data_IF_738254092682
#
_entry.id   IF_738254092682
#
_cell.length_a   1.000
_cell.length_b   1.000
_cell.length_c   1.000
_cell.angle_alpha   90.00
_cell.angle_beta   90.00
_cell.angle_gamma   90.00
#
_symmetry.space_group_name_H-M   'P 1'
#
loop_
_entity.id
_entity.type
_entity.pdbx_description
1 polymer ?
#
# COMPACT_ATOMS: atom_id res chain seq x y z
N UNK A 1 -3.67 20.88 8.05
CA UNK A 1 -3.63 19.85 8.40
C UNK A 1 -1.57 19.69 8.86
N UNK A 2 -1.34 19.19 10.51
CA UNK A 2 -0.25 19.08 10.77
C UNK A 2 -0.10 17.28 9.78
N UNK A 3 1.00 17.34 8.83
CA UNK A 3 1.64 16.21 8.98
C UNK A 3 1.84 15.64 10.22
N UNK A 4 2.20 14.65 10.50
CA UNK A 4 3.11 14.49 12.14
C UNK A 4 4.26 13.90 11.74
N UNK A 5 5.56 14.17 12.51
CA UNK A 5 6.88 14.03 12.51
C UNK A 5 7.55 12.42 12.64
N UNK A 6 6.56 11.88 12.09
CA UNK A 6 6.89 10.41 12.28
C UNK A 6 6.22 9.64 11.30
N UNK A 7 7.24 8.93 10.38
CA UNK A 7 6.96 8.02 9.45
C UNK A 7 6.65 6.54 10.35
N UNK A 8 5.50 5.71 10.70
CA UNK A 8 5.26 4.56 10.92
C UNK A 8 5.61 3.95 9.82
N UNK A 9 6.57 2.99 9.94
CA UNK A 9 6.47 1.79 8.65
C UNK A 9 5.73 0.45 9.25
N UNK A 10 5.06 -0.35 8.98
CA UNK A 10 4.66 -1.45 9.23
C UNK A 10 5.44 -2.25 8.19
N UNK A 11 6.32 -3.19 8.27
CA UNK A 11 7.05 -4.61 7.90
C UNK A 11 6.41 -5.75 8.21
N UNK A 12 5.91 -6.24 7.31
CA UNK A 12 5.19 -7.50 6.78
C UNK A 12 5.69 -8.57 6.31
N UNK A 13 6.76 -8.98 6.85
CA UNK A 13 7.59 -9.91 6.63
C UNK A 13 7.25 -11.32 5.81
N UNK A 14 6.79 -11.67 4.51
CA UNK A 14 6.47 -12.98 4.11
C UNK A 14 4.77 -13.23 3.82
N UNK A 15 4.34 -12.53 2.91
CA UNK A 15 3.64 -12.77 2.17
C UNK A 15 4.35 -13.66 1.13
N UNK A 16 4.01 -15.07 1.45
CA UNK A 16 4.82 -15.97 -0.06
C UNK A 16 3.29 -16.75 -0.43
N UNK A 17 2.66 -16.43 -0.32
CA UNK A 17 1.09 -16.92 -0.28
C UNK A 17 0.61 -15.78 -1.23
N UNK A 18 0.04 -16.17 -2.42
CA UNK A 18 -0.70 -15.20 -3.03
C UNK A 18 -2.10 -15.69 -3.11
N UNK A 19 -2.90 -16.08 -2.04
CA UNK A 19 -3.85 -16.75 -2.48
C UNK A 19 -5.21 -15.55 -1.35
N UNK A 20 -5.95 -15.68 -1.97
CA UNK A 20 -7.34 -14.93 -2.09
C UNK A 20 -7.63 -14.77 -0.29
N UNK A 21 -7.69 -16.20 0.05
CA UNK A 21 -7.80 -16.17 1.53
C UNK A 21 -6.95 -15.42 2.33
N UNK A 22 -5.81 -15.16 2.07
CA UNK A 22 -5.06 -13.97 2.70
C UNK A 22 -5.44 -12.45 2.93
N UNK A 23 -6.50 -12.20 1.93
CA UNK A 23 -6.90 -10.91 1.47
C UNK A 23 -7.39 -10.43 3.28
N UNK A 24 -8.31 -11.41 3.84
CA UNK A 24 -8.15 -10.49 4.64
C UNK A 24 -7.33 -10.35 6.18
N UNK A 25 -6.18 -11.22 6.20
CA UNK A 25 -5.00 -10.87 6.71
C UNK A 25 -4.69 -9.63 6.60
N UNK A 26 -4.36 -9.23 5.16
CA UNK A 26 -3.47 -8.26 4.58
C UNK A 26 -4.25 -7.01 4.95
N UNK A 27 -5.80 -7.25 5.03
CA UNK A 27 -6.31 -5.83 4.98
C UNK A 27 -6.67 -5.67 6.71
N UNK A 28 -6.52 -6.67 7.49
CA UNK A 28 -6.90 -6.54 9.21
C UNK A 28 -5.27 -5.64 9.30
N UNK A 29 -3.87 -6.31 8.37
CA UNK A 29 -2.60 -5.73 9.33
C UNK A 29 -2.81 -4.37 8.67
N UNK A 30 -2.88 -3.77 7.37
CA UNK A 30 -2.91 -2.01 6.87
C UNK A 30 -3.80 -1.91 7.31
N UNK A 31 -4.76 -2.18 8.05
CA UNK A 31 -5.43 -1.71 8.23
C UNK A 31 -5.82 -1.09 10.17
N UNK A 32 -4.47 -1.67 10.65
CA UNK A 32 -3.96 -1.48 12.36
C UNK A 32 -4.88 -2.45 12.79
N UNK A 33 -5.63 -3.58 12.75
CA UNK A 33 -7.02 -4.09 13.50
C UNK A 33 -5.83 -5.54 13.66
N UNK A 34 -4.98 -5.67 13.54
CA UNK A 34 -3.97 -6.83 13.83
C UNK A 34 -2.56 -6.30 13.73
N UNK A 35 -1.73 -6.73 14.98
CA UNK A 35 -0.22 -6.54 14.90
C UNK A 35 0.31 -7.95 14.43
N UNK A 36 1.60 -7.93 13.73
CA UNK A 36 2.89 -8.81 13.15
C UNK A 36 2.55 -10.17 14.17
N UNK A 37 2.34 -9.99 15.65
CA UNK A 37 2.24 -10.90 16.75
C UNK A 37 0.62 -10.92 16.89
N UNK A 38 -0.08 -11.94 17.27
CA UNK A 38 -1.28 -11.99 18.06
C UNK A 38 -1.72 -11.77 19.10
N UNK A 39 -0.45 -11.31 20.39
CA UNK A 39 -0.28 -10.88 21.24
C UNK A 39 0.53 -9.31 21.30
N UNK A 40 0.38 -8.71 20.36
CA UNK A 40 0.89 -7.37 20.48
C UNK A 40 0.08 -6.01 19.75
N UNK A 41 -1.08 -6.01 20.24
CA UNK A 41 -1.80 -4.79 19.72
C UNK A 41 -0.41 -3.30 19.73
N UNK A 42 -0.90 -3.41 18.44
CA UNK A 42 -0.21 -1.86 18.36
C UNK A 42 -0.93 -0.92 18.62
N UNK A 43 -0.65 0.25 19.61
CA UNK A 43 -1.26 1.80 19.76
C UNK A 43 -2.18 1.38 18.35
N UNK A 44 -3.32 2.23 18.57
CA UNK A 44 -4.43 2.66 17.77
C UNK A 44 -3.68 3.36 16.38
N UNK A 45 -3.06 3.54 15.90
CA UNK A 45 -1.94 4.24 14.87
C UNK A 45 -2.62 3.85 13.70
N UNK A 46 -3.45 5.27 13.29
CA UNK A 46 -4.37 4.99 11.80
C UNK A 46 -3.10 5.18 10.54
N UNK A 47 -3.67 4.15 9.86
CA UNK A 47 -2.49 3.60 8.88
C UNK A 47 -3.17 4.63 7.87
N UNK A 48 -2.80 5.90 7.47
CA UNK A 48 -3.21 6.80 6.08
C UNK A 48 -2.29 6.29 4.55
N UNK A 49 -1.42 5.81 4.56
CA UNK A 49 -0.62 5.42 3.17
C UNK A 49 0.14 3.96 2.80
N UNK A 50 -0.92 2.90 2.97
CA UNK A 50 -0.56 1.18 2.41
C UNK A 50 0.29 1.48 1.77
N UNK A 51 1.71 1.01 1.45
CA UNK A 51 2.80 0.84 0.94
C UNK A 51 2.89 -1.15 0.76
N UNK A 52 2.73 -1.30 -0.39
CA UNK A 52 3.25 -2.83 -0.61
C UNK A 52 4.25 -2.86 -1.76
N UNK A 53 5.28 -3.54 -0.77
CA UNK A 53 6.78 -3.99 -1.54
C UNK A 53 6.64 -4.82 -1.41
N UNK A 54 7.11 -5.16 -3.60
CA UNK A 54 6.96 -6.44 -4.21
C UNK A 54 8.33 -6.63 -4.54
N UNK A 55 9.18 -7.82 -4.41
CA UNK A 55 10.05 -8.35 -5.11
C UNK A 55 9.19 -9.67 -6.53
N UNK A 56 9.28 -8.59 -7.38
CA UNK A 56 9.19 -9.55 -8.92
C UNK A 56 10.08 -10.69 -9.00
N UNK A 57 9.06 -11.68 -9.35
CA UNK A 57 10.17 -12.81 -9.22
C UNK A 57 9.29 -13.97 -10.35
N UNK A 58 10.37 -13.84 -11.68
CA UNK A 58 9.68 -14.41 -13.14
C UNK A 58 9.17 -16.16 -12.95
N UNK A 59 9.62 -16.56 -11.30
CA UNK A 59 9.38 -18.22 -10.92
C UNK A 59 7.98 -18.25 -10.47
N UNK A 60 7.45 -17.40 -9.86
CA UNK A 60 5.93 -17.74 -8.67
C UNK A 60 4.96 -17.36 -9.74
N UNK A 61 4.97 -17.33 -10.83
CA UNK A 61 3.69 -17.46 -12.18
C UNK A 61 3.23 -16.05 -12.33
N UNK A 62 2.97 -15.43 -12.77
CA UNK A 62 2.61 -14.03 -13.30
C UNK A 62 1.05 -14.24 -13.20
N UNK A 63 0.20 -15.11 -13.17
CA UNK A 63 -1.20 -15.24 -12.49
C UNK A 63 -1.30 -15.04 -11.64
N UNK A 64 -1.20 -15.98 -11.28
CA UNK A 64 -1.83 -15.90 -9.16
C UNK A 64 -1.61 -14.61 -8.62
N UNK A 65 -0.23 -14.12 -8.81
CA UNK A 65 0.40 -12.37 -8.09
C UNK A 65 -1.15 -11.26 -8.94
N UNK A 66 -1.14 -11.73 -10.22
CA UNK A 66 -2.31 -10.77 -10.65
C UNK A 66 -3.34 -10.78 -10.04
N UNK A 67 -4.30 -11.77 -10.06
CA UNK A 67 -5.34 -11.92 -9.70
C UNK A 67 -5.61 -11.24 -8.05
N UNK A 68 -4.33 -12.14 -7.41
CA UNK A 68 -4.45 -11.41 -5.77
C UNK A 68 -4.03 -9.44 -5.67
N UNK A 69 -3.29 -9.51 -6.40
CA UNK A 69 -2.90 -7.95 -7.00
C UNK A 69 -4.51 -6.92 -7.27
N UNK A 70 -5.26 -7.89 -8.31
CA UNK A 70 -6.13 -7.27 -8.36
C UNK A 70 -7.73 -6.74 -7.09
N UNK A 71 -7.77 -8.27 -6.57
CA UNK A 71 -8.62 -8.23 -5.41
C UNK A 71 -8.21 -7.36 -3.94
N UNK A 72 -6.36 -7.17 -4.22
CA UNK A 72 -5.96 -6.31 -3.09
C UNK A 72 -6.15 -5.05 -3.30
N UNK A 73 -6.00 -4.18 -4.39
CA UNK A 73 -5.97 -3.15 -4.87
C UNK A 73 -7.12 -2.80 -4.52
N UNK A 74 -8.54 -3.27 -4.97
CA UNK A 74 -9.91 -3.12 -5.04
C UNK A 74 -10.33 -3.17 -3.22
N UNK A 75 -9.78 -4.07 -2.61
CA UNK A 75 -9.97 -4.36 -1.39
C UNK A 75 -9.18 -2.35 -0.80
N UNK A 76 -8.09 -2.18 -1.04
CA UNK A 76 -7.75 -1.08 -0.62
C UNK A 76 -7.86 -0.04 -0.81
N UNK A 77 -8.46 0.09 -2.16
CA UNK A 77 -9.25 1.42 -2.39
C UNK A 77 -10.46 1.25 -1.82
N UNK A 78 -11.48 0.21 -1.50
CA UNK A 78 -13.08 0.47 -1.14
C UNK A 78 -12.40 0.53 0.55
N UNK A 79 -11.55 0.59 1.15
CA UNK A 79 -11.34 0.57 2.69
C UNK A 79 -10.51 2.25 2.53
N UNK A 80 -9.89 2.52 1.89
CA UNK A 80 -8.85 4.01 1.99
C UNK A 80 -9.31 5.25 1.32
N UNK A 81 -10.02 4.89 0.28
CA UNK A 81 -10.52 5.46 -0.50
C UNK A 81 -9.26 6.46 -1.85
N UNK A 82 -8.73 5.63 -1.78
CA UNK A 82 -7.38 5.57 -3.07
C UNK A 82 -6.46 3.96 -3.12
N UNK A 83 -6.26 4.18 -4.04
CA UNK A 83 -5.05 3.10 -4.52
C UNK A 83 -3.87 2.97 -3.21
N UNK A 84 -3.23 1.86 -3.11
CA UNK A 84 -1.91 1.63 -2.25
C UNK A 84 -1.18 2.20 -3.21
N UNK A 85 0.33 2.60 -2.26
CA UNK A 85 1.73 2.59 -3.48
C UNK A 85 1.99 1.66 -3.44
N UNK A 86 2.56 0.71 -4.62
CA UNK A 86 3.09 -0.13 -4.82
C UNK A 86 5.07 0.09 -5.21
N UNK A 87 5.85 -0.82 -4.35
CA UNK A 87 7.21 -0.43 -4.97
C UNK A 87 7.59 -1.82 -5.05
N UNK A 88 8.40 -2.19 -6.28
CA UNK A 88 8.84 -2.98 -7.02
C UNK A 88 10.55 -2.70 -6.52
N UNK A 89 11.28 -3.50 -5.63
CA UNK A 89 12.54 -3.75 -5.63
C UNK A 89 13.19 -4.64 -6.16
N UNK A 90 14.84 -4.14 -6.36
CA UNK A 90 15.71 -5.13 -7.30
C UNK A 90 15.16 -4.31 -8.33
N UNK A 91 14.71 -2.68 -8.89
CA UNK A 91 14.50 -2.69 -10.08
C UNK A 91 15.57 -2.76 -10.66
N UNK A 92 16.16 -2.46 -10.89
CA UNK A 92 18.02 -2.48 -12.24
C UNK A 92 17.92 -3.82 -12.17
N UNK A 93 17.66 -4.91 -11.57
CA UNK A 93 17.84 -6.60 -12.07
C UNK A 93 16.94 -7.08 -12.77
N UNK A 94 15.72 -6.29 -12.84
CA UNK A 94 14.46 -6.85 -13.29
C UNK A 94 14.25 -6.86 -14.59
N UNK A 95 14.22 -7.97 -15.57
CA UNK A 95 14.63 -8.01 -16.99
C UNK A 95 13.04 -7.54 -17.33
N UNK A 96 12.65 -6.82 -18.44
CA UNK A 96 11.25 -6.15 -18.99
C UNK A 96 10.06 -5.41 -18.03
N UNK A 97 10.68 -4.65 -17.34
CA UNK A 97 9.97 -3.27 -16.76
C UNK A 97 8.48 -3.53 -17.16
N UNK A 98 8.67 -2.93 -18.04
CA UNK A 98 7.29 -2.09 -18.83
C UNK A 98 6.59 -3.64 -19.03
N UNK A 99 6.95 -4.64 -19.18
CA UNK A 99 6.17 -5.87 -19.33
C UNK A 99 5.15 -5.90 -17.91
N UNK A 100 6.25 -6.02 -16.88
CA UNK A 100 5.57 -6.10 -15.13
C UNK A 100 4.91 -4.65 -15.10
N UNK A 101 4.82 -3.41 -15.38
CA UNK A 101 4.16 -2.29 -15.47
C UNK A 101 3.07 -2.95 -16.27
N UNK A 102 3.12 -3.14 -17.44
CA UNK A 102 1.47 -3.25 -17.84
C UNK A 102 0.58 -4.20 -17.15
N UNK A 103 1.35 -5.56 -16.67
CA UNK A 103 0.72 -6.73 -16.04
C UNK A 103 -0.03 -6.08 -14.77
N UNK A 104 0.90 -5.36 -14.07
CA UNK A 104 0.02 -4.76 -13.16
C UNK A 104 -0.52 -3.59 -13.25
N UNK A 105 -0.44 -3.12 -14.34
CA UNK A 105 -1.71 -1.65 -14.64
C UNK A 105 -3.22 -2.37 -15.38
N UNK A 106 -3.06 -3.77 -15.94
CA UNK A 106 -4.08 -4.71 -16.12
C UNK A 106 -5.11 -5.13 -15.22
N UNK A 107 -4.06 -5.52 -13.60
CA UNK A 107 -4.34 -5.90 -12.24
C UNK A 107 -4.97 -4.48 -11.93
N UNK A 108 -5.49 -3.48 -12.42
CA UNK A 108 -5.98 -2.27 -11.91
C UNK A 108 -5.19 -1.16 -11.36
N UNK A 109 -4.27 -1.03 -11.22
CA UNK A 109 -2.85 -0.73 -10.40
C UNK A 109 -2.94 0.83 -11.27
N UNK A 110 -2.99 2.23 -11.54
CA UNK A 110 -2.86 3.04 -11.99
C UNK A 110 -1.19 3.77 -11.88
N UNK A 111 -0.83 3.32 -12.85
CA UNK A 111 0.80 3.88 -13.01
C UNK A 111 1.74 4.98 -12.56
N UNK A 112 0.46 6.16 -11.67
CA UNK A 112 1.12 6.82 -11.18
C UNK A 112 1.60 6.23 -9.53
N UNK A 113 0.86 5.13 -9.25
CA UNK A 113 0.93 4.52 -7.90
C UNK A 113 2.18 3.42 -7.79
N UNK A 114 2.46 3.26 -8.78
CA UNK A 114 3.73 2.23 -9.36
C UNK A 114 4.76 2.84 -9.27
N UNK A 115 6.25 2.24 -8.08
CA UNK A 115 7.63 2.92 -8.61
C UNK A 115 8.35 1.81 -8.57
N UNK A 116 9.88 1.47 -9.01
CA UNK A 116 10.76 0.75 -9.39
C UNK A 116 11.99 1.40 -8.24
N UNK A 117 12.30 0.79 -7.63
CA UNK A 117 13.50 0.96 -6.81
C UNK A 117 14.48 -0.08 -6.70
N UNK A 118 15.96 0.19 -6.95
CA UNK A 118 17.05 -0.39 -6.55
C UNK A 118 17.66 -0.57 -4.79
N UNK A 119 17.51 -1.69 -4.12
CA UNK A 119 17.43 -1.85 -2.32
C UNK A 119 18.91 -1.10 -2.56
N UNK A 120 19.60 -0.48 -1.95
CA UNK A 120 21.11 -0.61 -1.12
C UNK A 120 21.15 -2.03 -0.31
N UNK A 121 22.29 -2.61 -0.86
CA UNK A 121 22.49 -3.21 -0.14
C UNK A 121 23.68 -2.94 0.23
N UNK A 122 23.99 -3.79 1.78
CA UNK A 122 25.26 -4.10 2.66
C UNK A 122 26.71 -3.39 2.37
N UNK A 123 26.59 -3.65 0.89
CA UNK A 123 27.95 -3.86 -0.31
C UNK A 123 27.81 -2.39 -1.07
N UNK A 124 26.72 -1.95 -1.14
CA UNK A 124 26.59 -1.12 -2.06
C UNK A 124 25.50 0.67 -1.65
N UNK A 125 26.71 1.39 -0.32
CA UNK A 125 25.84 2.26 -0.18
C UNK A 125 26.46 3.37 -0.60
N UNK A 126 27.32 3.06 -1.97
CA UNK A 126 27.50 4.62 -2.59
C UNK A 126 26.11 5.57 -2.89
N UNK A 127 26.31 7.07 -2.85
CA UNK A 127 25.19 7.42 -2.60
C UNK A 127 24.86 8.03 -4.29
N UNK A 128 24.22 6.86 -4.52
CA UNK A 128 23.78 6.97 -6.18
C UNK A 128 22.29 7.96 -5.99
N UNK A 129 22.48 9.17 -6.89
CA UNK A 129 21.72 10.31 -6.76
C UNK A 129 20.42 9.89 -7.41
N UNK A 130 20.40 9.24 -8.38
CA UNK A 130 18.97 8.33 -9.18
C UNK A 130 18.07 8.12 -7.93
N UNK A 131 19.20 6.85 -6.86
CA UNK A 131 18.20 5.96 -5.84
C UNK A 131 17.62 7.11 -5.33
N UNK A 132 17.97 7.71 -4.64
CA UNK A 132 17.54 8.82 -3.85
C UNK A 132 16.23 9.54 -3.97
N UNK A 133 16.51 9.85 -5.42
CA UNK A 133 15.84 10.85 -6.09
C UNK A 133 14.30 9.87 -6.34
N UNK A 134 14.34 8.75 -6.36
CA UNK A 134 13.37 7.89 -6.53
C UNK A 134 12.75 7.38 -5.55
N UNK A 135 13.31 7.18 -4.17
CA UNK A 135 12.88 7.15 -2.85
C UNK A 135 12.39 8.80 -2.57
N UNK A 136 12.88 9.73 -2.74
CA UNK A 136 11.97 11.22 -2.58
C UNK A 136 10.46 10.89 -3.15
N UNK A 137 10.45 10.75 -4.61
CA UNK A 137 9.17 10.80 -5.45
C UNK A 137 8.35 9.02 -4.78
N UNK A 138 8.76 8.57 -4.16
CA UNK A 138 7.97 7.51 -3.38
C UNK A 138 7.44 8.17 -2.38
N UNK A 139 8.12 9.17 -1.01
CA UNK A 139 7.44 9.49 0.03
C UNK A 139 6.60 10.65 -0.18
N UNK A 140 7.05 11.86 -1.47
CA UNK A 140 5.86 12.74 -2.06
C UNK A 140 4.80 11.84 -2.51
N UNK A 141 4.80 11.04 -3.27
CA UNK A 141 3.54 10.25 -3.39
C UNK A 141 2.52 9.28 -2.37
N UNK A 142 3.69 8.97 -1.10
CA UNK A 142 2.95 8.99 0.00
C UNK A 142 2.34 9.83 0.72
N UNK A 143 2.72 10.86 1.02
CA UNK A 143 2.11 12.12 1.32
C UNK A 143 0.99 12.56 0.82
N UNK A 144 1.10 12.74 -0.84
CA UNK A 144 -0.22 12.72 -1.19
C UNK A 144 -1.52 11.96 -0.97
N UNK A 145 -0.72 10.58 -0.99
CA UNK A 145 -1.45 9.53 -0.73
C UNK A 145 -2.42 9.43 0.52
N UNK A 146 -1.60 10.03 1.96
CA UNK A 146 -1.96 9.97 3.07
C UNK A 146 -3.37 11.05 2.96
N UNK A 147 -2.99 12.48 2.52
CA UNK A 147 -3.74 13.43 2.56
C UNK A 147 -5.56 12.94 1.86
N UNK A 148 -5.41 12.15 0.74
CA UNK A 148 -6.38 11.78 -0.25
C UNK A 148 -7.35 10.72 0.77
N UNK A 149 -6.51 9.76 1.54
CA UNK A 149 -7.02 9.31 2.42
C UNK A 149 -7.44 9.47 3.77
N UNK A 150 -6.84 10.72 4.28
CA UNK A 150 -7.84 11.48 5.36
C UNK A 150 -8.81 11.96 4.86
N UNK A 151 -8.85 12.49 3.89
CA UNK A 151 -10.00 13.35 3.09
C UNK A 151 -10.99 12.47 3.08
N UNK A 152 -11.08 11.46 3.02
CA UNK A 152 -11.40 10.36 2.47
C UNK A 152 -12.56 10.06 3.69
N UNK A 153 -11.75 9.39 4.51
CA UNK A 153 -12.11 9.19 5.60
C UNK A 153 -13.24 10.47 6.64
N UNK A 154 -12.78 11.60 6.16
CA UNK A 154 -13.45 12.87 6.94
C UNK A 154 -15.02 12.69 6.47
N UNK A 155 -14.66 12.70 4.82
CA UNK A 155 -16.06 12.89 4.47
C UNK A 155 -16.80 11.71 4.95
N UNK A 156 -16.56 10.37 5.03
CA UNK A 156 -17.30 8.72 5.38
C UNK A 156 -17.66 9.51 6.62
N UNK A 157 -17.01 10.00 7.28
CA UNK A 157 -17.30 10.01 8.64
C UNK A 157 -18.30 11.20 8.95
N UNK A 158 -18.70 12.17 8.07
CA UNK A 158 -19.61 13.41 8.12
C UNK A 158 -20.98 12.48 7.56
N UNK A 159 -20.83 11.62 6.42
CA UNK A 159 -22.06 10.87 5.72
C UNK A 159 -22.51 10.46 7.36
N UNK A 160 -21.30 8.98 7.74
CA UNK A 160 -22.92 8.60 8.71
C UNK A 160 -23.28 9.35 10.26
N UNK A 161 -22.35 10.75 10.41
CA UNK A 161 -23.16 10.76 11.76
C UNK A 161 -24.38 11.64 10.97
N UNK A 162 -24.68 12.35 9.60
CA UNK A 162 -26.11 12.69 9.50
C UNK A 162 -26.76 11.47 9.27
N UNK A 163 -26.66 10.42 8.31
CA UNK A 163 -27.42 9.29 8.45
C UNK A 163 -27.84 8.90 9.80
N UNK A 164 -27.34 8.73 10.96
CA UNK A 164 -27.30 8.52 12.42
C UNK A 164 -28.13 9.61 13.13
N UNK A 165 -28.26 10.70 12.77
CA UNK A 165 -28.76 11.94 13.10
C UNK A 165 -30.55 11.48 12.23
N UNK A 166 -30.34 11.32 11.02
CA UNK A 166 -31.87 10.99 10.53
C UNK A 166 -32.43 10.08 10.86
N UNK A 167 -32.12 8.83 11.30
CA UNK A 167 -32.62 7.80 11.77
C UNK A 167 -33.02 7.89 13.09
N UNK A 168 -32.24 8.90 14.01
CA UNK A 168 -33.08 9.33 15.14
C UNK A 168 -34.12 10.61 15.45
N UNK A 169 -34.58 11.12 14.24
CA UNK A 169 -35.67 12.36 14.25
C UNK A 169 -36.85 11.21 13.41
N UNK A 170 -36.38 10.31 12.66
CA UNK A 170 -37.51 9.20 12.13
C UNK A 170 -37.74 7.96 12.77
N UNK A 171 -37.29 7.78 13.82
CA UNK A 171 -37.86 6.83 14.72
C UNK A 171 -38.36 7.21 16.38
#
# INVERSE_FOLDING_TARGET
MKLTDHVTTVDTRGIFDFSARRLSDVMAEISGTRGIAPNRRHRTEKIDCPIFVFKYSVVTGTLPCMEFLSILIDATKKRFGAYPIMVLTFGDSVADKDKILHEIILAGMPRSSVFFIENYTKDNHEMIKERHVALLKILEACILRADDNITFRWKRKQELTVCEKLKNVFS
#
